data_IF_411937949901
#
_entry.id   IF_411937949901
#
_cell.length_a   1.000
_cell.length_b   1.000
_cell.length_c   1.000
_cell.angle_alpha   90.00
_cell.angle_beta   90.00
_cell.angle_gamma   90.00
#
_symmetry.space_group_name_H-M   'P 1'
#
loop_
_entity.id
_entity.type
_entity.pdbx_description
1 polymer ?
#
# COMPACT_ATOMS: atom_id res chain seq x y z
N UNK A 1 -0.71 -19.82 -10.56
CA UNK A 1 -2.16 -19.11 -11.06
C UNK A 1 -2.83 -19.58 -10.31
N UNK A 2 -4.05 -18.64 -9.08
CA UNK A 2 -4.98 -18.73 -8.25
C UNK A 2 -6.54 -18.28 -9.07
N UNK A 3 -7.26 -18.77 -8.88
CA UNK A 3 -9.22 -18.16 -9.11
C UNK A 3 -9.19 -17.56 -8.10
N UNK A 4 -10.41 -17.04 -8.14
CA UNK A 4 -11.07 -15.59 -6.92
C UNK A 4 -12.04 -16.21 -6.28
N UNK A 5 -11.90 -15.72 -5.00
CA UNK A 5 -13.17 -15.74 -4.00
C UNK A 5 -14.27 -15.33 -4.52
N UNK A 6 -15.24 -16.57 -5.41
CA UNK A 6 -16.60 -15.99 -5.73
C UNK A 6 -17.53 -17.24 -5.34
N UNK A 7 -18.59 -16.48 -4.97
CA UNK A 7 -20.31 -17.71 -5.32
C UNK A 7 -20.69 -17.00 -6.12
N UNK A 8 -21.43 -17.91 -6.76
CA UNK A 8 -22.75 -17.69 -7.56
C UNK A 8 -23.51 -17.85 -7.02
N UNK A 9 -24.54 -16.81 -6.93
CA UNK A 9 -26.07 -17.12 -6.16
C UNK A 9 -27.23 -16.80 -6.89
N UNK A 10 -28.02 -17.42 -7.31
CA UNK A 10 -29.35 -17.67 -8.35
C UNK A 10 -30.08 -16.91 -7.58
N UNK A 11 -31.05 -15.47 -7.85
CA UNK A 11 -32.04 -15.41 -7.94
C UNK A 11 -31.96 -14.55 -6.24
N UNK A 12 -30.60 -13.69 -5.77
CA UNK A 12 -30.47 -13.13 -4.80
C UNK A 12 -31.01 -11.72 -3.97
N UNK A 13 -32.05 -11.49 -5.26
CA UNK A 13 -32.70 -10.45 -4.33
C UNK A 13 -33.81 -10.56 -5.49
N UNK A 14 -35.38 -9.95 -5.65
CA UNK A 14 -36.07 -9.79 -6.49
C UNK A 14 -35.82 -8.99 -7.81
N UNK A 15 -35.78 -9.39 -9.05
CA UNK A 15 -35.49 -8.75 -9.93
C UNK A 15 -33.56 -8.95 -10.74
N UNK A 16 -32.86 -9.95 -9.78
CA UNK A 16 -31.93 -10.00 -9.61
C UNK A 16 -31.56 -11.51 -10.17
N UNK A 17 -31.23 -11.93 -11.11
CA UNK A 17 -31.02 -13.63 -11.92
C UNK A 17 -29.99 -14.18 -11.30
N UNK A 18 -28.97 -13.71 -11.41
CA UNK A 18 -27.80 -13.87 -11.03
C UNK A 18 -26.87 -12.75 -10.55
N UNK A 19 -26.07 -12.94 -9.29
CA UNK A 19 -24.87 -12.30 -8.81
C UNK A 19 -23.46 -13.05 -8.60
N UNK A 20 -22.37 -12.15 -9.13
CA UNK A 20 -21.44 -12.21 -8.53
C UNK A 20 -21.44 -11.74 -6.91
N UNK A 21 -20.94 -12.74 -5.86
CA UNK A 21 -20.65 -12.37 -5.09
C UNK A 21 -18.97 -12.43 -4.75
N UNK A 22 -18.21 -11.23 -3.95
CA UNK A 22 -16.64 -11.41 -3.48
C UNK A 22 -17.12 -10.71 -2.06
N UNK A 23 -16.23 -11.92 -1.40
CA UNK A 23 -16.35 -11.44 0.01
C UNK A 23 -14.75 -11.84 0.71
N UNK A 24 -14.49 -10.58 1.24
CA UNK A 24 -13.27 -10.64 2.14
C UNK A 24 -13.20 -10.85 3.69
N UNK A 25 -12.44 -11.67 4.56
CA UNK A 25 -12.37 -11.62 5.90
C UNK A 25 -12.07 -10.13 6.31
N UNK A 26 -11.24 -9.31 5.59
CA UNK A 26 -10.93 -7.95 5.79
C UNK A 26 -10.88 -7.12 4.75
N UNK A 27 -10.50 -5.95 5.01
CA UNK A 27 -10.42 -4.49 4.33
C UNK A 27 -9.58 -5.30 3.12
N UNK A 28 -8.19 -5.73 3.17
CA UNK A 28 -7.06 -6.52 2.12
C UNK A 28 -7.79 -7.79 1.38
N UNK A 29 -8.38 -8.56 2.26
CA UNK A 29 -9.28 -9.62 1.68
C UNK A 29 -10.59 -9.38 0.21
N UNK A 30 -10.82 -8.12 0.91
CA UNK A 30 -12.26 -7.84 -0.31
C UNK A 30 -11.73 -7.29 -1.29
N UNK A 31 -10.67 -6.45 -0.87
CA UNK A 31 -9.91 -5.58 -1.71
C UNK A 31 -8.95 -6.17 -3.22
N UNK A 32 -8.12 -7.67 -2.62
CA UNK A 32 -7.71 -8.47 -3.71
C UNK A 32 -8.63 -9.43 -4.10
N UNK A 33 -9.72 -9.57 -3.77
CA UNK A 33 -11.31 -10.11 -4.62
C UNK A 33 -11.26 -9.17 -5.34
N UNK A 34 -11.37 -8.31 -5.32
CA UNK A 34 -12.14 -7.28 -6.30
C UNK A 34 -10.84 -7.20 -7.67
N UNK A 35 -9.33 -6.93 -7.08
CA UNK A 35 -8.49 -6.61 -7.81
C UNK A 35 -7.87 -7.72 -8.71
N UNK A 36 -8.15 -9.12 -8.31
CA UNK A 36 -8.20 -10.36 -9.17
C UNK A 36 -9.33 -10.29 -10.34
N UNK A 37 -10.39 -9.71 -9.94
CA UNK A 37 -11.33 -9.63 -10.78
C UNK A 37 -11.19 -8.68 -12.14
N UNK A 38 -10.18 -7.87 -12.24
CA UNK A 38 -10.15 -7.01 -12.29
C UNK A 38 -9.11 -7.65 -13.45
N UNK A 39 -8.10 -8.73 -12.99
CA UNK A 39 -7.25 -9.27 -13.87
C UNK A 39 -7.64 -10.24 -13.99
N UNK A 40 -8.41 -10.85 -14.09
CA UNK A 40 -8.91 -11.87 -14.65
C UNK A 40 -10.00 -11.42 -16.15
N UNK A 41 -10.16 -10.17 -15.58
CA UNK A 41 -11.14 -9.41 -16.95
C UNK A 41 -10.23 -8.79 -17.95
N UNK A 42 -8.85 -8.95 -17.95
CA UNK A 42 -7.59 -8.67 -18.47
C UNK A 42 -6.99 -7.20 -18.34
N UNK A 43 -7.19 -6.63 -17.12
CA UNK A 43 -6.09 -5.43 -16.87
C UNK A 43 -4.83 -6.02 -16.13
N UNK A 44 -3.95 -5.35 -16.26
CA UNK A 44 -2.87 -6.12 -15.96
C UNK A 44 -2.64 -5.50 -14.30
N UNK A 45 -2.08 -6.13 -13.62
CA UNK A 45 -1.49 -4.98 -12.43
C UNK A 45 -0.63 -3.83 -12.62
N UNK A 46 -0.21 -3.87 -14.01
CA UNK A 46 1.42 -3.11 -14.54
C UNK A 46 0.31 -2.31 -15.46
N UNK A 47 -0.98 -2.09 -15.76
CA UNK A 47 -1.22 -1.29 -16.72
C UNK A 47 -0.84 -0.21 -17.11
N UNK A 48 -0.66 0.61 -15.94
CA UNK A 48 -0.30 2.10 -15.80
C UNK A 48 1.30 2.17 -15.55
N UNK A 49 1.88 1.42 -14.70
CA UNK A 49 3.51 0.90 -14.59
C UNK A 49 4.33 1.13 -15.49
N UNK A 50 3.65 0.05 -16.36
CA UNK A 50 4.53 -0.35 -17.77
C UNK A 50 3.42 -0.95 -18.90
N UNK A 51 2.44 0.80 -19.23
CA UNK A 51 1.56 0.85 -20.26
C UNK A 51 0.95 -0.72 -20.62
N UNK A 52 0.75 -1.42 -20.10
CA UNK A 52 0.42 -2.84 -20.66
C UNK A 52 -0.91 -2.76 -21.16
N UNK A 53 -1.39 -3.02 -22.30
CA UNK A 53 -2.67 -2.39 -22.86
C UNK A 53 -3.83 -3.76 -22.56
N UNK A 54 -4.82 -3.19 -21.93
CA UNK A 54 -5.94 -3.77 -21.45
C UNK A 54 -6.55 -4.72 -22.45
N UNK A 55 -6.72 -5.48 -22.53
CA UNK A 55 -7.43 -6.94 -23.13
C UNK A 55 -9.12 -6.67 -23.76
N UNK A 56 -9.49 -5.83 -24.56
CA UNK A 56 -11.20 -5.45 -24.78
C UNK A 56 -11.48 -7.28 -25.17
N UNK A 57 -12.47 -7.19 -24.18
CA UNK A 57 -13.82 -8.37 -24.31
C UNK A 57 -14.79 -7.57 -24.82
N UNK A 58 -15.87 -8.15 -25.59
CA UNK A 58 -17.10 -7.68 -26.03
C UNK A 58 -18.21 -8.18 -24.52
N UNK A 59 -17.77 -9.58 -24.55
CA UNK A 59 -18.62 -10.35 -23.39
C UNK A 59 -17.75 -11.00 -22.44
N UNK A 60 -17.96 -11.06 -20.81
CA UNK A 60 -17.08 -11.60 -20.09
C UNK A 60 -18.44 -12.44 -18.83
N UNK A 61 -18.07 -13.79 -18.91
CA UNK A 61 -18.98 -14.83 -18.42
C UNK A 61 -18.04 -15.54 -17.20
N UNK A 62 -18.63 -15.41 -15.89
CA UNK A 62 -17.87 -15.75 -14.75
C UNK A 62 -18.34 -17.58 -15.08
N UNK A 63 -17.74 -18.19 -14.25
CA UNK A 63 -17.84 -19.73 -14.42
C UNK A 63 -18.80 -19.85 -13.46
N UNK A 64 -20.25 -20.90 -13.22
CA UNK A 64 -20.90 -21.17 -12.12
C UNK A 64 -20.07 -22.26 -11.20
N UNK A 65 -18.47 -21.55 -10.68
CA UNK A 65 -18.77 -22.42 -9.27
C UNK A 65 -17.96 -21.17 -7.97
N UNK A 66 -17.85 -22.56 -7.25
CA UNK A 66 -17.45 -21.65 -5.72
C UNK A 66 -16.11 -21.88 -5.81
N UNK A 67 -14.76 -20.41 -5.85
CA UNK A 67 -13.42 -20.33 -4.90
C UNK A 67 -13.23 -19.89 -3.94
N UNK A 68 -12.20 -20.60 -3.30
CA UNK A 68 -12.25 -19.46 -1.93
C UNK A 68 -10.39 -19.42 -1.84
N UNK A 69 -9.68 -18.16 -2.00
CA UNK A 69 -8.34 -18.06 -2.05
C UNK A 69 -8.10 -18.75 -0.53
N UNK A 70 -6.83 -18.95 -0.89
CA UNK A 70 -5.92 -19.70 0.34
C UNK A 70 -5.47 -17.95 1.02
N UNK A 71 -5.24 -18.16 2.08
CA UNK A 71 -4.78 -17.19 2.94
C UNK A 71 -2.72 -17.20 2.75
N UNK A 72 -2.84 -15.54 2.30
CA UNK A 72 -1.63 -15.43 2.07
C UNK A 72 -0.15 -16.21 2.99
N UNK A 73 0.63 -16.86 2.26
CA UNK A 73 1.57 -17.65 3.19
C UNK A 73 2.35 -16.67 4.73
N UNK A 74 2.58 -15.69 3.99
CA UNK A 74 3.30 -14.53 4.31
C UNK A 74 2.61 -13.24 4.81
N UNK A 75 2.66 -13.14 6.11
CA UNK A 75 2.11 -11.92 6.90
C UNK A 75 1.74 -10.09 6.17
N UNK A 76 3.70 -9.90 6.25
CA UNK A 76 3.43 -8.75 5.47
C UNK A 76 4.59 -9.05 3.92
N UNK A 77 3.76 -8.35 3.10
CA UNK A 77 4.52 -8.31 1.98
C UNK A 77 4.49 -7.20 1.04
N UNK A 78 5.85 -6.53 0.89
CA UNK A 78 6.18 -5.10 0.17
C UNK A 78 7.41 -5.23 -0.49
N UNK A 79 7.78 -3.78 -0.67
CA UNK A 79 8.61 -3.59 -1.10
C UNK A 79 9.57 -1.84 -0.28
N UNK A 80 10.81 -2.16 -0.52
CA UNK A 80 11.37 -0.67 -0.25
C UNK A 80 11.67 0.18 -1.27
N UNK A 81 11.17 1.46 -1.14
CA UNK A 81 11.58 2.58 -2.82
C UNK A 81 12.90 2.89 -1.79
N UNK A 82 14.21 2.81 -2.34
CA UNK A 82 15.19 2.79 -1.48
C UNK A 82 16.43 3.32 -2.70
N UNK A 83 17.24 4.04 -2.92
CA UNK A 83 18.91 4.67 -4.01
C UNK A 83 17.40 5.51 -4.99
N UNK A 84 16.59 6.27 -4.75
CA UNK A 84 15.86 6.48 -5.45
C UNK A 84 16.03 7.69 -6.68
N UNK A 85 17.60 8.31 -6.13
CA UNK A 85 17.99 9.48 -6.86
C UNK A 85 18.81 8.93 -7.56
N UNK A 86 19.17 8.81 -8.58
CA UNK A 86 18.99 10.36 -9.28
C UNK A 86 17.10 10.06 -10.30
N UNK A 87 16.90 8.19 -10.50
CA UNK A 87 15.86 7.98 -11.56
C UNK A 87 14.44 8.15 -10.91
N UNK A 88 14.01 7.49 -10.21
CA UNK A 88 12.62 7.68 -9.27
C UNK A 88 12.59 9.07 -8.63
N UNK A 89 13.17 10.14 -8.17
CA UNK A 89 13.27 10.91 -7.41
C UNK A 89 13.02 12.11 -8.43
N UNK A 90 13.49 12.18 -9.49
CA UNK A 90 13.49 13.19 -10.63
C UNK A 90 12.06 12.92 -11.20
N UNK A 91 11.91 11.78 -11.60
CA UNK A 91 10.51 10.95 -12.10
C UNK A 91 9.23 11.65 -11.54
N UNK A 92 9.51 11.39 -10.03
CA UNK A 92 8.47 11.94 -9.50
C UNK A 92 8.29 13.65 -8.83
N UNK A 93 9.32 14.83 -9.48
CA UNK A 93 9.30 15.58 -9.57
C UNK A 93 8.58 16.08 -10.38
N UNK A 94 9.16 15.04 -11.61
CA UNK A 94 8.34 15.55 -12.93
C UNK A 94 6.82 15.46 -13.12
N UNK A 95 6.51 14.60 -12.74
CA UNK A 95 5.45 13.72 -12.82
C UNK A 95 4.19 14.22 -11.59
N UNK A 96 4.79 14.61 -10.84
CA UNK A 96 3.74 14.60 -9.52
C UNK A 96 4.28 15.95 -8.37
N UNK A 97 5.58 16.36 -8.57
CA UNK A 97 5.79 17.35 -7.92
C UNK A 97 6.76 17.00 -6.90
N UNK A 98 7.20 15.95 -6.28
CA UNK A 98 8.16 15.18 -5.83
C UNK A 98 7.06 14.58 -4.90
N UNK A 99 7.64 13.91 -3.73
CA UNK A 99 6.99 12.47 -2.62
C UNK A 99 5.70 12.82 -2.19
N UNK A 100 5.06 12.68 -2.87
CA UNK A 100 3.72 13.37 -2.27
C UNK A 100 2.39 12.21 -2.68
N UNK A 101 1.46 12.29 -1.82
CA UNK A 101 0.42 11.68 -1.94
C UNK A 101 -0.20 10.68 -3.55
N UNK A 102 -0.27 11.65 -4.07
CA UNK A 102 -0.42 11.15 -5.45
C UNK A 102 0.37 10.11 -6.30
N UNK A 103 1.57 10.26 -6.08
CA UNK A 103 2.51 9.33 -6.46
C UNK A 103 2.42 7.78 -5.49
N UNK A 104 2.45 8.31 -3.82
CA UNK A 104 2.19 7.31 -3.30
C UNK A 104 0.80 5.94 -3.33
N UNK A 105 -0.42 7.24 -4.04
CA UNK A 105 -1.49 6.06 -4.43
C UNK A 105 -1.01 5.39 -5.35
N UNK A 106 -0.55 5.92 -6.36
CA UNK A 106 -0.22 4.72 -7.82
C UNK A 106 0.67 3.97 -7.56
N UNK A 107 1.17 3.84 -6.13
CA UNK A 107 2.00 2.60 -5.61
C UNK A 107 1.61 1.59 -4.99
N UNK A 108 0.06 2.54 -4.18
CA UNK A 108 -0.65 1.53 -3.23
C UNK A 108 -1.39 0.44 -4.07
N UNK A 109 -2.02 1.33 -4.97
CA UNK A 109 -2.77 0.72 -5.92
C UNK A 109 -1.62 -0.99 -6.83
N UNK A 110 -0.68 -0.64 -7.18
CA UNK A 110 -0.19 -1.58 -7.25
C UNK A 110 0.36 -2.44 -6.50
N UNK A 111 0.67 -2.14 -5.16
CA UNK A 111 1.01 -3.11 -4.45
C UNK A 111 -0.43 -4.31 -4.01
N UNK A 112 -1.82 -3.14 -3.75
CA UNK A 112 -2.64 -4.11 -3.53
C UNK A 112 -2.66 -5.18 -4.93
N UNK A 113 -2.65 -4.55 -6.60
CA UNK A 113 -2.89 -5.54 -7.35
C UNK A 113 -1.91 -6.92 -7.15
N UNK A 114 -0.62 -6.48 -6.73
CA UNK A 114 0.45 -7.76 -6.98
C UNK A 114 0.13 -8.20 -5.71
N UNK A 115 -1.15 -8.11 -4.68
CA UNK A 115 -1.53 -8.70 -3.80
C UNK A 115 0.06 -8.52 -2.32
N UNK A 116 0.05 -7.55 -1.99
CA UNK A 116 1.12 -6.91 -1.34
C UNK A 116 0.35 -6.13 -0.03
N UNK A 117 0.73 -5.75 0.75
CA UNK A 117 0.36 -5.05 1.77
C UNK A 117 1.14 -4.19 3.19
N UNK A 118 2.87 -4.25 2.57
CA UNK A 118 3.89 -3.33 3.33
C UNK A 118 4.40 -2.58 1.92
N UNK A 119 4.93 -1.49 2.59
CA UNK A 119 6.09 -0.52 2.36
C UNK A 119 6.55 0.53 3.19
N UNK A 120 7.77 0.50 2.68
CA UNK A 120 8.76 1.35 3.28
C UNK A 120 8.93 2.33 2.48
N UNK A 121 8.69 3.56 2.58
CA UNK A 121 8.88 4.72 1.99
C UNK A 121 10.19 4.89 1.46
N UNK A 122 10.62 5.90 0.05
CA UNK A 122 11.73 6.83 0.11
C UNK A 122 12.29 7.39 1.09
N UNK A 123 13.36 7.68 1.77
CA UNK A 123 13.67 8.58 2.74
C UNK A 123 14.74 9.17 2.07
N UNK A 124 15.35 9.12 1.27
CA UNK A 124 17.32 9.98 0.83
C UNK A 124 16.38 11.27 0.57
N UNK A 125 16.74 12.28 1.37
CA UNK A 125 16.12 13.78 1.77
C UNK A 125 14.73 13.73 1.69
N UNK A 126 13.42 12.59 1.85
CA UNK A 126 12.51 13.04 2.26
C UNK A 126 11.74 12.40 3.29
N UNK A 127 10.76 12.36 3.98
CA UNK A 127 10.03 12.24 5.30
C UNK A 127 8.41 12.27 4.56
N UNK A 128 8.19 11.09 4.74
CA UNK A 128 6.84 10.31 4.22
C UNK A 128 5.78 10.98 4.99
N UNK A 129 5.56 11.25 6.76
CA UNK A 129 4.82 11.74 7.04
C UNK A 129 4.74 13.10 6.97
N UNK A 130 6.17 13.86 6.60
CA UNK A 130 6.70 15.36 6.97
C UNK A 130 6.04 15.82 5.35
N UNK A 131 6.54 15.57 4.40
CA UNK A 131 6.38 15.82 2.78
C UNK A 131 5.09 16.27 2.38
N UNK A 132 4.33 15.34 3.03
CA UNK A 132 2.91 15.66 3.05
C UNK A 132 1.66 14.73 3.61
N UNK A 133 1.18 15.39 4.72
CA UNK A 133 0.42 14.91 5.68
C UNK A 133 -0.72 14.27 5.24
N UNK A 134 -1.44 13.67 3.99
CA UNK A 134 -2.00 12.92 3.77
C UNK A 134 -1.46 11.50 3.06
N UNK A 135 -0.31 11.49 2.50
CA UNK A 135 0.68 10.15 2.34
C UNK A 135 0.27 9.18 3.56
N UNK A 136 -0.07 9.58 4.95
CA UNK A 136 -0.34 8.56 5.82
C UNK A 136 -1.29 7.90 5.93
N UNK A 137 -2.48 9.29 5.43
CA UNK A 137 -4.10 8.68 5.29
C UNK A 137 -4.12 8.25 4.39
N UNK A 138 -3.81 8.17 3.55
CA UNK A 138 -3.91 7.63 2.20
C UNK A 138 -3.44 6.07 2.60
N UNK A 139 -2.46 5.69 3.17
CA UNK A 139 -1.87 4.27 2.98
C UNK A 139 -2.80 3.53 3.96
N UNK A 140 -3.33 4.36 4.97
CA UNK A 140 -4.10 3.64 6.07
C UNK A 140 -5.64 2.93 5.18
N UNK A 141 -6.13 4.10 4.60
CA UNK A 141 -7.46 4.62 3.71
C UNK A 141 -7.15 2.98 2.70
N UNK A 142 -6.13 3.00 1.91
CA UNK A 142 -5.99 1.72 0.85
C UNK A 142 -5.42 0.94 1.27
N UNK A 143 -5.37 0.54 2.66
CA UNK A 143 -4.86 -0.57 3.55
C UNK A 143 -2.91 -0.89 3.63
N UNK A 144 -2.39 -0.19 2.80
CA UNK A 144 -1.08 -0.33 2.82
C UNK A 144 -0.60 -0.43 4.61
N UNK A 145 0.08 -1.15 5.23
CA UNK A 145 0.59 -1.22 6.50
C UNK A 145 2.03 -0.54 6.10
N UNK A 146 2.41 0.51 6.69
CA UNK A 146 3.99 1.27 6.86
C UNK A 146 4.88 1.00 7.28
N UNK A 147 5.95 0.74 7.12
CA UNK A 147 7.05 0.76 7.83
C UNK A 147 8.34 1.81 7.64
N UNK A 148 9.50 1.56 8.17
CA UNK A 148 10.84 2.39 8.24
C UNK A 148 11.57 1.37 7.97
N UNK A 149 12.72 1.96 7.61
CA UNK A 149 14.06 0.99 7.53
C UNK A 149 14.52 0.85 8.63
N UNK A 150 15.77 -0.04 8.69
CA UNK A 150 15.94 -0.64 10.23
C UNK A 150 16.47 0.51 10.78
N UNK A 151 17.21 1.26 10.05
CA UNK A 151 17.61 2.20 11.15
C UNK A 151 16.92 4.01 11.01
N UNK A 152 16.11 3.38 11.43
CA UNK A 152 14.82 4.83 11.15
C UNK A 152 13.54 4.04 12.62
N UNK A 153 14.16 4.03 13.73
CA UNK A 153 13.30 3.53 14.75
C UNK A 153 12.00 4.67 14.83
N UNK A 154 10.74 3.84 15.37
CA UNK A 154 9.99 4.49 16.03
C UNK A 154 8.94 5.55 15.29
N UNK A 155 9.31 5.34 13.58
CA UNK A 155 8.49 5.68 12.63
C UNK A 155 8.88 6.92 12.15
N UNK A 156 9.97 7.23 13.00
CA UNK A 156 10.65 9.04 12.25
C UNK A 156 11.29 8.32 11.14
N UNK A 157 11.43 9.00 9.93
CA UNK A 157 12.01 8.74 8.82
C UNK A 157 13.65 9.89 9.11
N UNK A 158 14.66 9.40 8.38
CA UNK A 158 16.18 9.65 8.71
C UNK A 158 16.18 10.94 8.70
N UNK A 159 15.76 12.24 8.01
CA UNK A 159 15.16 13.20 7.05
C UNK A 159 14.73 13.91 8.35
N UNK A 160 13.60 13.83 9.40
CA UNK A 160 13.36 14.18 10.59
C UNK A 160 13.84 14.92 11.49
N UNK A 161 15.11 13.52 11.53
CA UNK A 161 16.28 14.41 12.34
C UNK A 161 17.10 15.41 11.67
N UNK A 162 17.66 15.26 10.39
CA UNK A 162 18.19 16.37 9.88
C UNK A 162 17.27 17.41 10.05
N UNK A 163 16.11 17.96 9.47
CA UNK A 163 15.00 18.43 9.76
C UNK A 163 15.01 19.29 11.63
N UNK A 164 14.77 18.84 12.28
CA UNK A 164 14.21 19.03 13.79
C UNK A 164 15.12 18.58 14.98
N UNK A 165 15.96 17.32 14.51
CA UNK A 165 16.92 16.94 15.55
C UNK A 165 17.92 17.66 16.05
N UNK A 166 18.13 17.57 17.65
CA UNK A 166 19.24 18.24 18.43
C UNK A 166 19.87 17.09 19.04
N UNK A 167 21.60 17.73 19.00
CA UNK A 167 22.94 16.70 19.68
C UNK A 167 23.05 15.82 18.61
N UNK A 168 24.01 15.13 18.94
CA UNK A 168 24.04 13.77 18.33
C UNK A 168 23.01 12.59 18.17
N UNK A 169 23.17 12.07 17.22
CA UNK A 169 22.31 10.74 16.98
C UNK A 169 23.17 9.60 17.78
N UNK A 170 23.36 9.80 19.18
CA UNK A 170 24.22 8.96 20.31
C UNK A 170 22.82 8.83 21.69
N UNK A 171 22.42 7.60 21.90
CA UNK A 171 22.03 7.53 22.81
C UNK A 171 22.62 7.50 24.10
N UNK A 172 23.99 6.91 24.28
CA UNK A 172 24.98 7.26 25.47
C UNK A 172 24.79 8.78 25.88
N UNK A 173 25.04 9.98 24.85
CA UNK A 173 24.91 11.32 25.10
C UNK A 173 24.15 12.32 25.09
N UNK A 174 22.86 11.67 24.65
CA UNK A 174 21.50 12.18 23.92
C UNK A 174 20.06 11.53 23.95
N UNK A 175 20.16 10.51 25.81
CA UNK A 175 18.98 10.30 25.30
C UNK A 175 17.68 10.60 25.09
N UNK A 176 17.44 11.75 26.21
CA UNK A 176 16.39 12.71 26.73
C UNK A 176 15.82 13.02 25.60
N UNK A 177 16.59 14.04 24.39
CA UNK A 177 16.06 14.24 23.26
C UNK A 177 15.61 13.30 22.53
N UNK A 178 16.32 11.97 22.27
CA UNK A 178 15.87 11.30 21.23
C UNK A 178 14.75 10.39 21.85
N UNK A 179 14.58 10.08 22.91
CA UNK A 179 13.22 9.70 23.53
C UNK A 179 12.16 10.63 23.40
N UNK A 180 12.22 11.75 23.40
CA UNK A 180 11.33 12.61 23.48
C UNK A 180 11.13 12.64 21.75
N UNK A 181 11.59 12.75 20.89
CA UNK A 181 12.06 12.89 19.25
C UNK A 181 10.96 11.40 19.22
N UNK A 182 11.52 10.44 19.47
CA UNK A 182 10.86 8.93 18.95
C UNK A 182 9.31 8.77 19.73
N UNK A 183 9.00 9.50 21.04
CA UNK A 183 7.57 9.51 21.52
C UNK A 183 6.93 10.50 20.63
N UNK A 184 7.30 11.60 20.06
CA UNK A 184 6.33 12.26 19.50
C UNK A 184 6.69 11.66 17.74
N UNK A 185 7.24 11.20 17.38
CA UNK A 185 7.06 10.74 16.11
C UNK A 185 5.83 9.47 15.88
N UNK A 186 5.40 9.04 17.16
CA UNK A 186 4.43 7.95 17.13
C UNK A 186 3.12 8.64 17.32
N UNK A 187 2.62 8.40 15.32
CA UNK A 187 1.25 8.92 15.13
C UNK A 187 0.27 8.79 16.28
N UNK A 188 -0.92 9.41 16.59
CA UNK A 188 -1.73 8.61 17.25
C UNK A 188 -2.71 7.49 16.75
N UNK A 189 -2.51 7.14 14.88
CA UNK A 189 -2.97 5.94 14.43
C UNK A 189 -2.07 5.00 14.28
N UNK A 190 -0.97 5.00 14.92
CA UNK A 190 -0.36 3.39 14.92
C UNK A 190 -0.17 2.95 16.01
N UNK A 191 -1.17 3.46 17.13
CA UNK A 191 -1.28 2.75 18.73
C UNK A 191 -2.40 1.73 18.07
N UNK A 192 -3.74 1.86 17.04
CA UNK A 192 -4.80 1.63 17.07
C UNK A 192 -4.66 0.24 15.95
N UNK A 193 -3.75 -0.53 15.63
CA UNK A 193 -4.07 -1.31 14.06
C UNK A 193 -3.15 -2.17 14.34
N UNK A 194 -2.75 -2.77 15.65
CA UNK A 194 -1.23 -3.77 15.29
C UNK A 194 -2.12 -5.21 15.43
N UNK A 195 -3.48 -4.54 16.28
CA UNK A 195 -4.23 -6.29 16.83
C UNK A 195 -5.22 -6.30 15.44
#
# INVERSE_FOLDING_TARGET
>A
MGNLPYTHIPSPFPHVEKALVITGSDKRGTAYGVLELSRQAGVSPWYWWADVPVKKQAKLFVKNSRYQSATPSVKYRGIFINDEAPAFANWTKEQFGGFNHKVYERMFELLLRLKANYLWPAMWGNAFNDDDSLNPVMADKWGIVMGSSHHEPMLRAHDEWRRYGKGPWNYVKNDSTLRDSGAKALPAWVITKAL
#
